data_IF_280114522493
#
_entry.id   IF_280114522493
#
_cell.length_a   1.000
_cell.length_b   1.000
_cell.length_c   1.000
_cell.angle_alpha   90.00
_cell.angle_beta   90.00
_cell.angle_gamma   90.00
#
_symmetry.space_group_name_H-M   'P 1'
#
loop_
_entity.id
_entity.type
_entity.pdbx_description
1 polymer ?
#
# COMPACT_ATOMS: atom_id res chain seq x y z
N UNK A 1 -8.20 -2.53 -37.54
CA UNK A 1 -7.74 -2.06 -36.99
C UNK A 1 -7.66 -1.67 -35.79
N UNK A 2 -6.94 -2.62 -34.73
CA UNK A 2 -7.14 -1.83 -33.14
C UNK A 2 -6.27 -0.71 -32.92
N UNK A 3 -6.66 0.22 -31.89
CA UNK A 3 -5.58 1.14 -31.30
C UNK A 3 -4.50 0.75 -31.11
N UNK A 4 -4.32 -0.24 -30.83
CA UNK A 4 -3.12 -0.77 -30.56
C UNK A 4 -1.86 -0.69 -31.73
N UNK A 5 -2.48 -1.28 -33.09
CA UNK A 5 -1.38 -0.99 -34.36
C UNK A 5 -1.61 0.84 -34.87
N UNK A 6 -2.40 1.51 -33.95
CA UNK A 6 -1.85 3.36 -34.81
C UNK A 6 -0.64 3.54 -33.57
N UNK A 7 -1.17 3.10 -31.88
CA UNK A 7 -0.13 3.50 -31.11
C UNK A 7 1.72 2.78 -31.64
N UNK A 8 1.39 2.21 -32.09
CA UNK A 8 2.93 0.85 -32.50
C UNK A 8 3.43 1.85 -33.99
N UNK A 9 2.57 2.34 -34.83
CA UNK A 9 2.84 2.97 -36.14
C UNK A 9 3.18 4.14 -35.93
N UNK A 10 3.05 4.98 -34.87
CA UNK A 10 3.09 6.35 -34.69
C UNK A 10 4.58 6.57 -33.49
N UNK A 11 5.27 5.22 -33.48
CA UNK A 11 6.96 5.32 -32.62
C UNK A 11 7.89 5.33 -33.42
N UNK A 12 6.92 4.66 -35.05
CA UNK A 12 8.06 4.41 -36.03
C UNK A 12 8.49 5.92 -36.75
N UNK A 13 7.67 7.16 -36.31
CA UNK A 13 7.71 7.91 -37.77
C UNK A 13 8.11 8.89 -37.64
N UNK A 14 8.41 9.78 -36.31
CA UNK A 14 8.16 11.36 -36.23
C UNK A 14 9.88 11.23 -35.31
N UNK A 15 11.05 12.01 -36.07
CA UNK A 15 12.18 12.27 -35.42
C UNK A 15 11.25 14.25 -35.77
N UNK A 16 11.93 14.64 -34.05
CA UNK A 16 11.74 16.10 -34.34
C UNK A 16 11.61 16.05 -32.82
N UNK A 17 12.45 17.01 -31.44
CA UNK A 17 12.60 17.20 -30.38
C UNK A 17 11.15 18.20 -29.89
N UNK A 18 10.86 18.76 -31.16
CA UNK A 18 9.87 20.24 -30.68
C UNK A 18 8.45 19.32 -30.92
N UNK A 19 8.48 18.05 -31.79
CA UNK A 19 6.62 18.09 -32.21
C UNK A 19 6.35 16.32 -30.79
N UNK A 20 7.48 15.76 -30.67
CA UNK A 20 6.97 15.05 -29.07
C UNK A 20 5.96 15.66 -27.77
N UNK A 21 6.59 16.91 -27.19
CA UNK A 21 5.77 17.61 -26.49
C UNK A 21 4.44 17.83 -26.48
N UNK A 22 3.96 18.05 -27.95
CA UNK A 22 2.46 18.53 -27.75
C UNK A 22 1.81 17.05 -27.98
N UNK A 23 2.54 16.24 -28.68
CA UNK A 23 1.74 14.75 -28.81
C UNK A 23 1.72 14.06 -27.37
N UNK A 24 2.30 14.40 -26.50
CA UNK A 24 3.23 13.76 -24.99
C UNK A 24 1.80 14.58 -24.07
N UNK A 25 1.29 15.75 -24.28
CA UNK A 25 0.38 16.42 -23.26
C UNK A 25 -0.61 15.55 -23.44
N UNK A 26 -1.00 15.47 -25.11
CA UNK A 26 -2.37 14.81 -25.68
C UNK A 26 -2.51 13.29 -25.11
N UNK A 27 -1.24 12.79 -25.44
CA UNK A 27 -0.96 11.32 -24.72
C UNK A 27 -1.37 10.63 -23.39
N UNK A 28 -1.02 11.84 -22.64
CA UNK A 28 -1.34 11.82 -21.08
C UNK A 28 -3.02 11.85 -20.88
N UNK A 29 -3.18 12.56 -21.79
CA UNK A 29 -4.69 13.08 -21.01
C UNK A 29 -6.00 11.97 -21.86
N UNK A 30 -5.18 11.40 -23.24
CA UNK A 30 -6.23 10.43 -23.43
C UNK A 30 -6.33 8.81 -22.46
N UNK A 31 -4.83 8.83 -22.11
CA UNK A 31 -4.24 7.53 -21.11
C UNK A 31 -4.80 7.94 -19.57
N UNK A 32 -5.45 9.29 -19.19
CA UNK A 32 -5.87 9.21 -18.08
C UNK A 32 -7.81 9.03 -18.21
N UNK A 33 -8.07 8.99 -19.64
CA UNK A 33 -9.49 9.35 -19.71
C UNK A 33 -10.12 7.60 -20.60
N UNK A 34 -8.86 6.80 -20.77
CA UNK A 34 -8.67 5.02 -20.78
C UNK A 34 -8.50 4.16 -19.31
N UNK A 35 -8.05 4.97 -18.46
CA UNK A 35 -7.79 4.67 -17.31
C UNK A 35 -8.94 4.55 -16.26
N UNK A 36 -9.95 5.84 -16.78
CA UNK A 36 -11.12 6.36 -16.36
C UNK A 36 -12.38 5.31 -16.77
N UNK A 37 -12.31 5.06 -17.75
CA UNK A 37 -12.88 4.47 -18.61
C UNK A 37 -12.91 2.67 -18.00
N UNK A 38 -11.64 2.22 -18.05
CA UNK A 38 -11.54 1.10 -17.22
C UNK A 38 -11.77 0.67 -15.98
N UNK A 39 -11.82 2.00 -15.41
CA UNK A 39 -12.07 1.92 -13.82
C UNK A 39 -13.77 2.08 -13.68
N UNK A 40 -14.45 2.45 -14.98
CA UNK A 40 -16.15 2.33 -14.62
C UNK A 40 -16.66 0.80 -15.27
N UNK A 41 -16.03 0.43 -16.63
CA UNK A 41 -16.09 -0.92 -16.63
C UNK A 41 -15.71 -2.17 -15.80
N UNK A 42 -14.42 -1.57 -15.07
CA UNK A 42 -13.96 -2.65 -13.73
C UNK A 42 -15.46 -2.97 -12.96
N UNK A 43 -15.73 -1.42 -12.32
CA UNK A 43 -17.14 -1.43 -11.60
C UNK A 43 -18.19 -2.24 -11.97
N UNK A 44 -18.48 -1.80 -13.53
CA UNK A 44 -19.87 -2.58 -13.69
C UNK A 44 -19.42 -3.73 -13.72
N UNK A 45 -18.50 -4.71 -14.19
CA UNK A 45 -17.53 -6.30 -13.85
C UNK A 45 -18.52 -6.49 -12.30
N UNK A 46 -18.17 -5.93 -11.36
CA UNK A 46 -18.27 -6.28 -9.85
C UNK A 46 -19.16 -6.28 -9.56
N UNK A 47 -20.47 -5.61 -10.28
CA UNK A 47 -21.85 -5.25 -10.18
C UNK A 47 -22.67 -6.70 -10.95
N UNK A 48 -22.00 -6.88 -12.19
CA UNK A 48 -22.49 -8.19 -12.42
C UNK A 48 -21.79 -9.70 -12.13
N UNK A 49 -20.69 -9.49 -11.12
CA UNK A 49 -20.48 -11.14 -10.78
C UNK A 49 -21.01 -11.12 -9.49
N UNK A 50 -21.69 -9.80 -8.89
CA UNK A 50 -22.26 -9.85 -7.94
C UNK A 50 -23.74 -10.24 -7.97
N UNK A 51 -24.34 -9.95 -9.29
CA UNK A 51 -25.71 -10.78 -9.56
C UNK A 51 -25.73 -11.79 -9.86
N UNK A 52 -24.63 -12.54 -10.74
CA UNK A 52 -24.42 -14.02 -10.66
C UNK A 52 -23.48 -14.69 -9.29
N UNK A 53 -23.20 -14.41 -8.80
CA UNK A 53 -23.20 -14.91 -7.30
C UNK A 53 -24.46 -15.16 -6.56
N UNK A 54 -25.63 -14.23 -6.97
CA UNK A 54 -26.72 -14.00 -6.73
C UNK A 54 -27.78 -14.76 -6.55
N UNK A 55 -27.82 -15.14 -8.01
CA UNK A 55 -28.74 -16.16 -9.37
C UNK A 55 -27.90 -17.45 -8.55
N UNK A 56 -26.79 -18.01 -8.52
CA UNK A 56 -26.12 -19.00 -7.98
C UNK A 56 -26.92 -19.29 -7.08
N UNK A 57 -26.63 -18.39 -6.01
CA UNK A 57 -27.38 -18.21 -4.31
C UNK A 57 -28.89 -19.02 -4.38
N UNK A 58 -29.80 -18.11 -5.49
CA UNK A 58 -31.09 -18.64 -5.72
C UNK A 58 -31.09 -20.14 -5.88
N UNK A 59 -30.08 -20.32 -7.03
CA UNK A 59 -30.71 -21.58 -7.77
C UNK A 59 -29.96 -22.60 -6.81
N UNK A 60 -28.82 -22.57 -5.93
CA UNK A 60 -28.95 -23.62 -5.02
C UNK A 60 -29.58 -23.54 -3.47
N UNK A 61 -30.38 -22.79 -3.22
CA UNK A 61 -31.44 -22.97 -2.43
C UNK A 61 -32.40 -23.61 -3.48
N UNK A 62 -33.44 -23.30 -4.58
CA UNK A 62 -34.16 -24.25 -5.39
C UNK A 62 -33.51 -25.98 -5.70
N UNK A 63 -32.19 -25.94 -5.46
CA UNK A 63 -31.74 -27.45 -5.55
C UNK A 63 -32.05 -28.22 -4.27
N UNK A 64 -31.60 -27.48 -2.92
CA UNK A 64 -31.99 -27.65 -1.35
C UNK A 64 -33.38 -28.19 -1.84
N UNK A 65 -34.39 -27.49 -1.92
CA UNK A 65 -35.77 -27.76 -1.69
C UNK A 65 -35.84 -28.54 -2.84
N UNK A 66 -35.80 -28.73 -3.91
CA UNK A 66 -35.92 -29.98 -4.80
C UNK A 66 -35.84 -31.11 -4.23
N UNK A 67 -33.94 -31.36 -3.31
CA UNK A 67 -33.60 -32.54 -2.81
C UNK A 67 -34.39 -32.74 -1.48
N UNK A 68 -34.90 -31.97 -0.75
CA UNK A 68 -35.98 -32.10 0.47
C UNK A 68 -37.22 -32.73 -0.30
N UNK A 69 -37.95 -32.34 -1.16
CA UNK A 69 -38.91 -32.95 -1.99
C UNK A 69 -38.71 -34.30 -2.37
N UNK A 70 -37.23 -34.66 -2.91
CA UNK A 70 -36.78 -35.90 -3.22
C UNK A 70 -36.49 -37.07 -2.45
N UNK A 71 -36.22 -36.49 -1.10
CA UNK A 71 -36.28 -37.50 0.22
C UNK A 71 -37.82 -37.81 1.08
N UNK A 72 -38.45 -36.59 0.90
CA UNK A 72 -39.76 -36.75 1.29
C UNK A 72 -40.90 -38.08 0.39
N UNK A 73 -40.90 -37.49 -0.87
CA UNK A 73 -41.39 -38.95 -1.60
C UNK A 73 -41.00 -40.07 -1.79
N UNK A 74 -39.21 -40.20 -1.41
CA UNK A 74 -39.02 -41.41 -1.64
C UNK A 74 -39.34 -42.12 0.06
N UNK A 75 -39.62 -41.38 1.51
CA UNK A 75 -39.83 -42.06 2.45
C UNK A 75 -41.62 -42.33 1.60
N UNK A 76 -42.41 -42.02 0.97
CA UNK A 76 -43.41 -42.79 0.89
C UNK A 76 -43.42 -43.70 -0.17
N UNK A 77 -42.62 -44.13 -0.95
CA UNK A 77 -42.28 -45.55 -1.43
C UNK A 77 -42.42 -46.61 -0.68
N UNK A 78 -42.21 -46.96 0.13
CA UNK A 78 -42.38 -48.02 1.00
C UNK A 78 -43.59 -48.39 1.73
N UNK A 79 -44.13 -47.42 2.29
CA UNK A 79 -45.25 -47.14 3.19
C UNK A 79 -46.60 -47.68 2.08
N UNK A 80 -46.08 -46.85 0.63
CA UNK A 80 -47.53 -47.28 -0.51
C UNK A 80 -47.35 -48.58 -0.60
N UNK A 81 -46.01 -49.17 -1.13
CA UNK A 81 -45.89 -50.78 -1.15
C UNK A 81 -46.82 -51.75 -0.21
N UNK A 82 -46.30 -51.09 1.03
CA UNK A 82 -46.70 -52.22 2.39
C UNK A 82 -48.03 -52.05 2.48
N UNK A 83 -49.28 -50.78 1.63
CA UNK A 83 -50.52 -50.55 1.65
C UNK A 83 -50.97 -51.41 0.27
N UNK A 84 -50.33 -52.12 -0.37
CA UNK A 84 -50.65 -52.55 -1.51
C UNK A 84 -51.30 -51.40 -2.47
N UNK A 85 -50.37 -50.51 -2.41
CA UNK A 85 -51.23 -49.34 -3.46
C UNK A 85 -50.10 -48.97 -4.64
N UNK A 86 -50.18 -49.93 -5.34
CA UNK A 86 -48.59 -50.31 -7.06
C UNK A 86 -48.74 -48.89 -7.47
N UNK A 87 -50.26 -48.98 -8.07
CA UNK A 87 -50.48 -47.65 -9.19
C UNK A 87 -49.51 -46.21 -8.74
N UNK A 88 -50.15 -45.74 -6.94
CA UNK A 88 -49.76 -44.41 -6.48
C UNK A 88 -48.39 -44.82 -6.46
N UNK A 89 -47.55 -45.58 -5.59
CA UNK A 89 -46.27 -45.79 -6.03
C UNK A 89 -45.69 -45.51 -6.94
N UNK A 90 -46.21 -46.32 -8.27
CA UNK A 90 -45.56 -46.21 -9.42
C UNK A 90 -45.94 -44.43 -10.22
N UNK A 91 -46.62 -43.35 -9.68
CA UNK A 91 -46.78 -42.64 -9.62
C UNK A 91 -45.83 -41.77 -9.15
N UNK A 92 -45.72 -42.18 -7.70
CA UNK A 92 -44.44 -40.99 -6.92
C UNK A 92 -43.27 -41.44 -7.34
N UNK A 93 -42.70 -42.51 -7.99
CA UNK A 93 -41.87 -43.29 -8.81
C UNK A 93 -41.60 -42.11 -9.93
N UNK A 94 -42.24 -41.91 -10.62
CA UNK A 94 -42.42 -41.03 -11.58
C UNK A 94 -41.80 -40.02 -11.61
N UNK A 95 -42.72 -39.11 -10.39
CA UNK A 95 -42.38 -37.93 -9.69
C UNK A 95 -40.98 -37.65 -9.26
N UNK A 96 -40.25 -38.72 -8.51
CA UNK A 96 -38.50 -38.73 -8.07
C UNK A 96 -37.80 -38.86 -9.22
N UNK A 97 -38.25 -39.57 -10.25
CA UNK A 97 -37.16 -40.07 -11.37
C UNK A 97 -37.29 -38.17 -12.49
N UNK A 98 -38.50 -37.38 -12.20
CA UNK A 98 -38.38 -36.51 -12.97
C UNK A 98 -37.67 -34.87 -12.02
N UNK A 99 -37.61 -34.93 -10.36
CA UNK A 99 -37.22 -34.68 -9.92
C UNK A 99 -35.43 -34.94 -9.44
N UNK A 100 -34.79 -36.32 -9.90
CA UNK A 100 -33.44 -36.42 -9.90
C UNK A 100 -33.04 -35.81 -10.96
N UNK A 101 -33.87 -35.87 -12.67
CA UNK A 101 -33.33 -34.95 -13.22
C UNK A 101 -32.93 -33.56 -14.02
N UNK A 102 -34.39 -32.95 -12.78
CA UNK A 102 -33.96 -31.34 -12.15
C UNK A 102 -32.57 -31.12 -11.54
N UNK A 103 -33.19 -32.22 -10.22
CA UNK A 103 -31.78 -32.10 -9.62
C UNK A 103 -30.07 -32.70 -9.97
N UNK A 104 -30.03 -33.43 -11.01
CA UNK A 104 -28.88 -33.43 -11.74
C UNK A 104 -28.66 -31.89 -13.16
N UNK A 105 -29.42 -31.52 -13.53
CA UNK A 105 -29.65 -30.20 -14.09
C UNK A 105 -29.01 -29.24 -13.62
N UNK A 106 -29.67 -28.97 -12.30
CA UNK A 106 -29.13 -28.00 -11.35
C UNK A 106 -27.93 -27.33 -10.95
N UNK A 107 -27.81 -29.11 -10.26
CA UNK A 107 -26.41 -28.85 -9.93
C UNK A 107 -24.92 -28.55 -11.06
N UNK A 108 -25.38 -29.21 -12.38
CA UNK A 108 -24.50 -28.71 -13.46
C UNK A 108 -24.43 -27.32 -13.57
N UNK A 109 -26.02 -26.66 -13.43
CA UNK A 109 -25.98 -25.40 -13.62
C UNK A 109 -25.09 -24.09 -12.87
N UNK A 110 -25.37 -24.90 -11.57
CA UNK A 110 -24.54 -24.23 -10.40
C UNK A 110 -22.80 -24.56 -10.83
N UNK A 111 -22.45 -25.42 -10.83
CA UNK A 111 -20.76 -25.86 -11.39
C UNK A 111 -20.81 -25.05 -12.56
N UNK A 112 -21.45 -24.61 -13.49
CA UNK A 112 -21.48 -23.94 -14.52
C UNK A 112 -20.91 -22.57 -13.96
N UNK A 113 -22.06 -21.81 -13.26
CA UNK A 113 -21.79 -20.86 -12.57
C UNK A 113 -20.98 -20.69 -11.71
N UNK A 114 -20.36 -21.51 -11.15
CA UNK A 114 -19.05 -21.06 -10.11
C UNK A 114 -17.57 -21.43 -10.56
N UNK A 115 -17.61 -21.90 -11.89
CA UNK A 115 -16.91 -21.39 -12.91
C UNK A 115 -16.42 -20.32 -13.39
N UNK A 116 -17.68 -20.09 -13.74
CA UNK A 116 -17.50 -18.73 -14.22
C UNK A 116 -17.28 -17.18 -13.04
N UNK A 117 -17.72 -17.73 -12.08
CA UNK A 117 -17.62 -16.70 -10.53
C UNK A 117 -16.11 -16.95 -10.29
N UNK A 118 -15.25 -17.98 -10.42
CA UNK A 118 -14.27 -18.01 -10.19
C UNK A 118 -13.22 -17.18 -11.57
N UNK A 119 -13.46 -17.63 -12.99
CA UNK A 119 -13.04 -16.78 -13.60
C UNK A 119 -13.40 -15.04 -14.24
N UNK A 120 -14.16 -14.90 -13.41
CA UNK A 120 -14.74 -13.21 -13.52
C UNK A 120 -13.82 -12.52 -12.46
N UNK A 121 -13.55 -13.56 -11.01
CA UNK A 121 -13.05 -12.65 -9.93
C UNK A 121 -11.22 -12.49 -10.23
N UNK A 122 -11.01 -13.66 -11.05
CA UNK A 122 -9.37 -13.70 -11.39
C UNK A 122 -9.48 -12.32 -12.77
N UNK A 123 -10.47 -12.43 -13.23
CA UNK A 123 -9.99 -11.52 -14.38
C UNK A 123 -10.23 -10.05 -13.82
N UNK A 124 -11.12 -9.78 -13.07
CA UNK A 124 -11.49 -8.40 -11.97
C UNK A 124 -9.92 -8.15 -11.48
N UNK A 125 -9.31 -9.28 -10.31
CA UNK A 125 -8.15 -8.90 -9.44
C UNK A 125 -7.30 -8.37 -11.08
N UNK A 126 -6.83 -9.08 -11.55
CA UNK A 126 -6.32 -8.59 -13.04
C UNK A 126 -6.09 -7.51 -13.31
N UNK A 127 -7.39 -7.24 -14.05
CA UNK A 127 -7.52 -5.64 -14.31
C UNK A 127 -7.31 -4.49 -13.39
N UNK A 128 -7.68 -4.99 -11.93
CA UNK A 128 -7.63 -4.50 -10.75
C UNK A 128 -6.21 -3.47 -10.90
N UNK A 129 -5.02 -5.23 -10.58
CA UNK A 129 -3.48 -4.51 -10.68
C UNK A 129 -2.78 -3.99 -12.19
N UNK A 130 -3.54 -4.09 -13.28
CA UNK A 130 -3.36 -3.36 -14.17
C UNK A 130 -3.56 -2.07 -14.28
N UNK A 131 -4.83 -1.32 -13.84
CA UNK A 131 -5.42 -0.18 -13.88
C UNK A 131 -4.78 0.75 -12.48
N UNK A 132 -4.05 0.09 -11.74
CA UNK A 132 -3.16 0.59 -10.46
C UNK A 132 -1.57 0.78 -10.91
N UNK A 133 -1.52 -0.39 -11.54
CA UNK A 133 0.28 -0.07 -12.48
C UNK A 133 -0.13 0.98 -13.23
N UNK A 134 -1.04 1.29 -13.97
CA UNK A 134 -1.64 2.47 -15.34
C UNK A 134 -1.28 4.12 -14.58
N UNK A 135 -1.70 3.71 -13.33
CA UNK A 135 -2.49 5.26 -12.60
C UNK A 135 -0.85 5.88 -12.06
N UNK A 136 0.06 4.51 -11.61
CA UNK A 136 1.09 4.92 -11.01
C UNK A 136 2.18 5.53 -11.92
N UNK A 137 1.84 4.90 -13.05
CA UNK A 137 3.02 5.07 -14.08
C UNK A 137 2.84 6.72 -14.69
N UNK A 138 1.79 6.51 -15.11
CA UNK A 138 0.60 8.39 -15.55
C UNK A 138 1.27 8.87 -13.90
N UNK A 139 0.99 9.07 -12.96
CA UNK A 139 1.46 9.89 -11.92
C UNK A 139 3.01 10.47 -11.98
N UNK A 140 3.47 9.87 -12.17
CA UNK A 140 5.29 9.47 -12.35
C UNK A 140 5.90 10.21 -13.71
N UNK A 141 4.95 10.27 -14.69
CA UNK A 141 5.59 10.92 -16.02
C UNK A 141 5.02 12.13 -16.12
N UNK A 142 3.35 12.52 -15.40
CA UNK A 142 3.24 14.21 -14.80
C UNK A 142 3.98 14.52 -13.97
N UNK A 143 4.80 13.50 -12.61
CA UNK A 143 5.38 14.48 -11.93
C UNK A 143 6.62 15.33 -12.81
N UNK A 144 7.54 13.86 -13.75
CA UNK A 144 8.68 14.13 -14.40
C UNK A 144 8.52 15.56 -15.45
N UNK A 145 7.72 15.39 -15.86
CA UNK A 145 7.12 16.49 -16.66
C UNK A 145 7.11 18.04 -15.60
N UNK A 146 6.15 17.84 -14.51
CA UNK A 146 6.54 19.06 -14.17
C UNK A 146 7.77 19.45 -13.45
N UNK A 147 8.50 18.23 -12.82
CA UNK A 147 9.94 18.83 -12.93
C UNK A 147 10.77 19.68 -13.89
N UNK A 148 10.71 18.84 -15.21
CA UNK A 148 11.27 19.70 -16.26
C UNK A 148 10.44 20.97 -16.56
N UNK A 149 9.35 21.04 -16.58
CA UNK A 149 8.87 22.63 -17.05
C UNK A 149 9.44 23.68 -15.70
N UNK A 150 9.85 22.91 -14.28
CA UNK A 150 10.10 23.66 -13.33
C UNK A 150 11.33 24.54 -13.69
N UNK A 151 12.01 23.44 -14.38
CA UNK A 151 13.57 23.58 -14.65
C UNK A 151 13.96 24.11 -16.01
N UNK A 152 13.03 24.13 -16.70
CA UNK A 152 13.39 24.77 -17.73
C UNK A 152 12.61 26.44 -17.61
N UNK A 153 11.41 26.69 -16.57
CA UNK A 153 11.37 28.10 -16.20
C UNK A 153 12.00 28.79 -15.30
N UNK A 154 13.46 27.94 -14.77
CA UNK A 154 14.39 28.44 -14.15
C UNK A 154 15.52 28.57 -14.91
N UNK A 155 15.64 27.54 -15.63
CA UNK A 155 16.18 28.50 -16.69
C UNK A 155 16.34 29.43 -17.77
N UNK A 156 15.44 29.42 -18.44
CA UNK A 156 14.74 30.79 -19.26
C UNK A 156 14.89 32.07 -18.46
N UNK A 157 14.52 32.22 -16.74
CA UNK A 157 14.78 32.98 -16.05
C UNK A 157 16.58 33.30 -15.91
N UNK A 158 16.76 31.97 -15.61
CA UNK A 158 18.48 32.45 -15.08
C UNK A 158 19.38 32.81 -16.73
N UNK A 159 18.79 32.91 -17.75
CA UNK A 159 18.93 33.40 -19.22
C UNK A 159 19.24 34.80 -19.25
N UNK A 160 18.03 35.55 -18.66
CA UNK A 160 17.87 37.12 -19.42
C UNK A 160 18.22 38.16 -17.41
N UNK A 161 18.93 37.32 -16.69
CA UNK A 161 19.39 38.35 -15.69
C UNK A 161 20.75 37.71 -14.98
N UNK A 162 21.67 37.24 -15.50
CA UNK A 162 22.53 36.66 -14.72
C UNK A 162 24.12 36.59 -14.18
N UNK A 163 24.24 38.20 -14.88
CA UNK A 163 25.56 38.55 -13.98
C UNK A 163 25.75 39.26 -13.42
N UNK A 164 24.63 39.48 -12.22
CA UNK A 164 24.68 40.09 -10.75
C UNK A 164 24.21 39.39 -9.76
N UNK A 165 23.07 38.29 -10.21
CA UNK A 165 22.94 37.26 -8.92
C UNK A 165 23.52 36.81 -8.46
N UNK A 166 24.10 36.21 -9.53
CA UNK A 166 25.25 35.27 -9.15
C UNK A 166 26.17 35.47 -8.44
N UNK A 167 26.70 36.75 -8.88
CA UNK A 167 27.86 37.37 -8.08
C UNK A 167 27.27 37.61 -6.67
N UNK A 168 26.21 37.76 -6.47
CA UNK A 168 25.53 38.82 -5.24
C UNK A 168 25.23 36.99 -4.30
N UNK A 169 25.44 35.97 -4.92
CA UNK A 169 24.80 34.79 -4.14
C UNK A 169 25.85 33.91 -3.76
N UNK A 170 27.16 33.94 -5.05
CA UNK A 170 28.57 33.72 -4.07
C UNK A 170 29.06 34.32 -3.26
N UNK A 171 28.78 35.89 -3.17
CA UNK A 171 29.36 36.85 -2.46
C UNK A 171 28.75 36.24 -0.82
N UNK A 172 27.52 35.95 -0.87
CA UNK A 172 27.00 35.70 0.57
C UNK A 172 27.17 33.74 1.30
N UNK A 173 27.63 33.16 0.17
CA UNK A 173 27.80 31.83 0.98
C UNK A 173 29.54 32.08 0.82
N UNK A 174 30.27 33.09 0.28
CA UNK A 174 31.75 33.19 0.72
C UNK A 174 31.80 33.96 2.14
N UNK A 175 30.63 35.25 2.47
CA UNK A 175 31.08 35.94 3.89
C UNK A 175 30.43 34.78 4.90
N UNK A 176 29.31 33.44 4.58
CA UNK A 176 29.16 32.25 5.67
C UNK A 176 30.37 32.06 5.80
N UNK A 177 30.92 31.28 4.75
CA UNK A 177 32.18 30.44 5.20
C UNK A 177 33.36 31.56 5.89
N UNK A 178 33.37 32.46 5.56
CA UNK A 178 34.28 33.31 6.58
C UNK A 178 33.49 33.75 7.65
N UNK A 179 32.12 33.74 8.06
CA UNK A 179 31.84 34.43 9.64
C UNK A 179 31.58 32.42 10.39
N UNK A 180 31.83 31.40 9.47
CA UNK A 180 31.62 29.91 9.90
C UNK A 180 33.25 29.78 10.81
N UNK A 181 33.87 30.06 9.62
CA UNK A 181 35.65 29.95 10.10
C UNK A 181 36.07 31.03 11.16
N UNK A 182 35.96 32.17 11.63
CA UNK A 182 35.92 32.96 12.47
C UNK A 182 35.34 32.66 13.61
N UNK A 183 34.42 31.97 13.65
CA UNK A 183 33.86 31.54 15.24
C UNK A 183 34.51 30.30 15.35
N UNK A 184 34.62 29.44 14.77
CA UNK A 184 35.63 28.45 14.85
C UNK A 184 37.00 28.77 15.49
N UNK A 185 37.51 29.96 14.90
CA UNK A 185 38.83 30.35 15.46
C UNK A 185 38.45 31.00 16.87
N UNK A 186 37.51 31.93 17.42
CA UNK A 186 37.22 31.87 18.08
C UNK A 186 36.65 31.31 19.71
N UNK A 187 36.12 29.91 19.09
CA UNK A 187 35.70 28.73 20.28
C UNK A 187 37.23 28.09 20.39
N UNK A 188 38.23 27.28 19.17
CA UNK A 188 39.72 26.96 19.06
C UNK A 188 40.30 27.92 20.66
N UNK A 189 40.11 29.18 20.26
CA UNK A 189 41.42 30.39 21.06
C UNK A 189 40.26 29.90 22.22
N UNK A 190 39.15 30.09 23.08
CA UNK A 190 38.95 29.79 24.16
C UNK A 190 39.07 28.53 24.49
N UNK A 191 38.65 27.38 23.82
CA UNK A 191 39.45 26.36 24.52
C UNK A 191 40.97 26.52 24.71
N UNK A 192 42.09 26.84 23.91
CA UNK A 192 43.39 27.09 24.52
C UNK A 192 43.61 27.85 25.52
N UNK A 193 42.40 28.59 25.79
CA UNK A 193 42.68 29.80 26.61
C UNK A 193 42.33 29.23 28.07
N UNK A 194 40.58 27.80 27.82
CA UNK A 194 40.56 27.17 29.21
C UNK A 194 41.65 25.93 29.24
N UNK A 195 42.12 25.53 28.48
CA UNK A 195 43.11 24.66 28.84
C UNK A 195 44.83 25.60 29.55
N UNK A 196 45.16 26.69 29.39
CA UNK A 196 46.29 27.46 30.09
C UNK A 196 45.64 27.85 31.34
N UNK A 197 44.37 27.79 31.82
CA UNK A 197 43.87 28.95 33.02
C UNK A 197 42.89 28.00 33.68
N UNK A 198 43.57 26.45 33.72
CA UNK A 198 43.07 25.48 35.20
C UNK A 198 42.47 24.40 35.39
N UNK A 199 43.45 23.67 36.05
CA UNK A 199 42.77 22.05 36.02
C UNK A 199 44.42 21.22 36.41
N UNK A 200 44.89 20.99 35.47
CA UNK A 200 46.28 20.25 35.30
C UNK A 200 46.88 19.72 36.21
N UNK A 201 47.72 20.79 36.85
CA UNK A 201 48.55 20.58 37.99
C UNK A 201 47.70 20.78 39.81
N UNK A 202 46.52 20.69 39.96
CA UNK A 202 46.08 20.23 40.74
C UNK A 202 45.68 18.84 40.68
N UNK A 203 44.84 18.59 39.36
CA UNK A 203 44.64 17.32 39.14
C UNK A 203 45.96 16.48 39.30
N UNK A 204 47.13 16.52 38.81
CA UNK A 204 48.52 15.79 38.86
C UNK A 204 48.84 15.31 40.79
N UNK A 205 48.78 17.07 41.48
CA UNK A 205 49.09 16.68 42.67
C UNK A 205 47.63 16.08 43.66
N UNK A 206 46.69 15.64 42.88
CA UNK A 206 45.77 15.38 43.78
C UNK A 206 45.80 13.75 43.42
N UNK A 207 46.26 12.83 42.10
CA UNK A 207 46.94 11.84 41.75
C UNK A 207 47.86 11.24 42.47
N UNK A 208 48.94 12.39 42.62
CA UNK A 208 50.00 12.08 43.44
C UNK A 208 49.81 12.25 44.90
N UNK A 209 48.59 12.21 45.61
CA UNK A 209 48.71 12.07 46.89
C UNK A 209 48.94 13.23 48.02
N UNK A 210 49.27 14.72 46.83
CA UNK A 210 50.42 15.37 48.14
C UNK A 210 48.77 16.61 48.60
N UNK A 211 47.70 17.08 48.04
CA UNK A 211 46.38 17.23 48.40
C UNK A 211 45.50 16.79 48.67
N UNK A 212 45.27 17.12 50.13
CA UNK A 212 43.69 17.09 50.70
C UNK A 212 42.74 17.37 49.74
N UNK A 213 42.07 16.46 48.74
CA UNK A 213 41.20 16.79 48.02
C UNK A 213 39.99 16.35 48.61
N UNK A 214 38.75 16.53 49.79
CA UNK A 214 37.78 16.53 50.23
C UNK A 214 37.14 15.36 50.35
N UNK A 215 37.24 14.32 50.96
CA UNK A 215 36.05 13.50 51.54
C UNK A 215 34.72 13.88 51.70
N UNK A 216 33.66 14.21 50.75
CA UNK A 216 32.24 14.84 51.04
C UNK A 216 31.29 13.89 50.64
N UNK A 217 31.67 13.07 49.49
CA UNK A 217 30.36 12.69 48.95
C UNK A 217 30.11 11.29 49.10
N UNK A 218 31.40 9.98 49.55
CA UNK A 218 31.13 9.15 50.01
C UNK A 218 30.50 9.22 51.77
N UNK A 219 30.82 9.66 52.18
CA UNK A 219 30.30 10.05 53.91
C UNK A 219 28.94 10.29 54.06
N UNK A 220 28.18 11.49 52.94
CA UNK A 220 27.08 11.85 52.65
C UNK A 220 26.36 10.58 52.32
N UNK A 221 26.90 9.97 51.50
CA UNK A 221 25.64 8.64 50.91
C UNK A 221 25.75 7.59 51.87
N UNK A 222 26.86 7.37 52.77
CA UNK A 222 26.72 6.35 53.87
C UNK A 222 25.52 6.76 55.07
N UNK A 223 24.95 8.08 55.09
CA UNK A 223 24.29 8.64 56.09
C UNK A 223 22.68 8.01 55.74
N UNK A 224 22.51 7.99 53.84
CA UNK A 224 21.09 7.78 53.49
C UNK A 224 20.79 6.54 52.83
N UNK A 225 22.45 4.91 53.23
CA UNK A 225 22.34 3.75 52.83
C UNK A 225 21.79 2.90 53.58
N UNK A 226 22.33 2.93 55.11
CA UNK A 226 21.80 2.16 56.54
C UNK A 226 20.14 2.23 56.31
N UNK A 227 19.65 0.64 56.06
CA UNK A 227 18.15 0.54 55.73
C UNK A 227 18.01 -0.10 57.42
N UNK A 228 16.56 0.75 57.91
CA UNK A 228 16.68 0.67 59.06
C UNK A 228 15.71 -1.57 59.13
N UNK A 229 17.12 -1.99 59.56
CA UNK A 229 16.89 -3.72 60.06
C UNK A 229 15.58 -3.84 61.40
N UNK A 230 14.67 -4.61 61.06
CA UNK A 230 13.94 -4.66 62.64
C UNK A 230 14.77 -5.00 64.06
N UNK A 231 14.23 -4.30 64.94
CA UNK A 231 14.13 -4.74 66.18
C UNK A 231 13.47 -5.78 66.66
N UNK A 232 13.94 -7.07 66.52
CA UNK A 232 12.83 -7.78 67.77
C UNK A 232 12.99 -7.95 68.97
N UNK A 233 11.86 -8.21 69.41
CA UNK A 233 12.38 -8.76 71.17
C UNK A 233 12.57 -7.65 71.98
N UNK A 234 12.26 -8.02 73.57
CA UNK A 234 11.25 -9.09 74.21
C UNK A 234 10.09 -8.58 75.68
N UNK A 235 9.56 -9.50 75.86
CA UNK A 235 8.87 -10.00 77.31
C UNK A 235 7.88 -9.78 76.94
#
# INVERSE_FOLDING_TARGET
>A
MTIFDKLFTLVRGTATEAGQSIVDANALTILDQEIRDADNALRASRVDLTKLMAERTVTHSKLLDKQAKLQENNSYIPQLLAKNQRDLALEVSGKIAALEGDIAQDQKTIGDMDANIAKLQASIKQAEMTIDRLKRQVDTVKATASVQRAQEAIAAKASGSNARLRTAVDSLDRIKEQQALKSAQIDAANQLDSQANGGELEQKLQAAGIVPGGQAAEDILARFEKPASPTGNPS
#
